data_IF_295613010554
#
_entry.id   IF_295613010554
#
_cell.length_a   1.000
_cell.length_b   1.000
_cell.length_c   1.000
_cell.angle_alpha   90.00
_cell.angle_beta   90.00
_cell.angle_gamma   90.00
#
_symmetry.space_group_name_H-M   'P 1'
#
loop_
_entity.id
_entity.type
_entity.pdbx_description
1 polymer ?
#
# COMPACT_ATOMS: atom_id res chain seq x y z
N UNK A 1 11.64 -62.45 9.30
CA UNK A 1 10.50 -62.31 8.33
C UNK A 1 9.16 -61.97 8.25
N UNK A 2 8.90 -61.01 7.83
CA UNK A 2 7.77 -60.22 8.51
C UNK A 2 6.40 -60.69 7.53
N UNK A 3 5.21 -61.34 8.36
CA UNK A 3 4.38 -61.90 7.91
C UNK A 3 3.47 -61.37 6.44
N UNK A 4 2.67 -62.28 5.80
CA UNK A 4 1.77 -61.34 5.09
C UNK A 4 1.06 -60.25 4.97
N UNK A 5 0.82 -60.12 6.34
CA UNK A 5 -0.58 -59.27 7.06
C UNK A 5 0.17 -58.33 7.18
N UNK A 6 1.32 -57.88 8.14
CA UNK A 6 1.73 -56.93 8.56
C UNK A 6 2.85 -56.58 7.14
N UNK A 7 3.07 -57.07 6.38
CA UNK A 7 3.34 -56.39 4.87
C UNK A 7 2.12 -55.40 4.30
N UNK A 8 1.31 -55.69 4.37
CA UNK A 8 -0.44 -55.59 3.41
C UNK A 8 -0.78 -54.38 4.22
N UNK A 9 -0.33 -54.14 5.89
CA UNK A 9 -0.93 -53.06 6.79
C UNK A 9 0.29 -52.12 6.29
N UNK A 10 1.16 -52.21 6.36
CA UNK A 10 2.62 -51.33 6.37
C UNK A 10 2.38 -51.00 4.68
N UNK A 11 2.58 -51.19 3.68
CA UNK A 11 1.93 -51.02 2.19
C UNK A 11 1.15 -50.13 2.74
N UNK A 12 -0.13 -50.33 2.91
CA UNK A 12 -1.19 -49.64 2.99
C UNK A 12 -0.99 -48.17 3.38
N UNK A 13 -0.15 -48.32 5.33
CA UNK A 13 0.21 -47.01 5.63
C UNK A 13 0.75 -45.90 4.57
N UNK A 14 1.99 -47.00 4.23
CA UNK A 14 2.95 -46.36 3.12
C UNK A 14 1.76 -45.49 1.91
N UNK A 15 1.17 -45.97 1.75
CA UNK A 15 0.20 -45.56 0.21
C UNK A 15 -0.72 -44.43 0.96
N UNK A 16 -1.02 -44.67 1.85
CA UNK A 16 -1.73 -43.26 2.86
C UNK A 16 -1.31 -42.36 2.67
N UNK A 17 0.10 -42.42 2.92
CA UNK A 17 1.32 -41.27 3.22
C UNK A 17 1.59 -40.34 2.29
N UNK A 18 1.21 -41.05 1.02
CA UNK A 18 1.82 -40.13 0.14
C UNK A 18 0.09 -40.23 -0.43
N UNK A 19 -1.11 -40.71 -0.40
CA UNK A 19 -1.99 -40.14 -0.25
C UNK A 19 -2.10 -38.87 0.30
N UNK A 20 -1.42 -38.55 1.60
CA UNK A 20 -1.88 -37.11 2.34
C UNK A 20 -0.97 -36.41 1.61
N UNK A 21 0.29 -36.72 1.27
CA UNK A 21 0.84 -35.97 0.18
C UNK A 21 0.55 -35.07 -0.75
N UNK A 22 0.21 -36.25 -1.87
CA UNK A 22 -0.31 -35.57 -2.81
C UNK A 22 -2.09 -34.75 -2.85
N UNK A 23 -2.14 -34.94 -1.45
CA UNK A 23 -3.29 -33.92 -1.32
C UNK A 23 -2.94 -32.74 -0.82
N UNK A 24 -1.55 -32.47 -0.61
CA UNK A 24 -1.06 -31.31 -0.03
C UNK A 24 -0.55 -30.41 -0.94
N UNK A 25 -0.12 -31.01 -2.02
CA UNK A 25 0.58 -30.87 -3.57
C UNK A 25 -0.95 -30.31 -3.81
N UNK A 26 -1.66 -30.87 -4.07
CA UNK A 26 -3.09 -29.88 -4.23
C UNK A 26 -3.74 -28.79 -4.16
N UNK A 27 -3.84 -28.90 -2.67
CA UNK A 27 -4.24 -27.86 -1.59
C UNK A 27 -3.28 -26.62 -2.06
N UNK A 28 -2.09 -27.10 -2.16
CA UNK A 28 -0.72 -25.59 -2.88
C UNK A 28 -1.00 -25.20 -4.13
N UNK A 29 -0.97 -25.48 -4.91
CA UNK A 29 -1.55 -25.51 -6.19
C UNK A 29 -3.27 -24.56 -6.03
N UNK A 30 -3.85 -25.25 -6.13
CA UNK A 30 -5.28 -24.38 -5.54
C UNK A 30 -5.65 -23.19 -4.54
N UNK A 31 -4.58 -23.36 -3.52
CA UNK A 31 -4.15 -22.02 -2.75
C UNK A 31 -3.19 -20.91 -3.71
N UNK A 32 -2.17 -21.47 -4.89
CA UNK A 32 -1.62 -20.63 -5.54
C UNK A 32 -2.93 -19.75 -6.06
N UNK A 33 -3.58 -20.55 -6.80
CA UNK A 33 -4.80 -20.21 -7.99
C UNK A 33 -5.49 -19.78 -7.57
N UNK A 34 -6.27 -19.17 -6.06
CA UNK A 34 -6.68 -18.50 -5.47
C UNK A 34 -6.32 -17.27 -5.45
N UNK A 35 -5.02 -16.74 -4.96
CA UNK A 35 -4.35 -16.15 -4.50
C UNK A 35 -4.06 -15.02 -5.72
N UNK A 36 -3.80 -16.16 -6.76
CA UNK A 36 -3.78 -15.04 -7.83
C UNK A 36 -4.94 -14.23 -9.04
N UNK A 37 -5.89 -14.70 -8.18
CA UNK A 37 -7.22 -13.84 -8.69
C UNK A 37 -7.57 -12.68 -8.02
N UNK A 38 -6.52 -12.44 -7.04
CA UNK A 38 -6.85 -11.50 -5.94
C UNK A 38 -6.18 -10.33 -6.90
N UNK A 39 -7.49 -9.15 -7.29
CA UNK A 39 -7.38 -7.68 -7.98
C UNK A 39 -7.12 -6.67 -6.95
N UNK A 40 -6.18 -5.76 -7.09
CA UNK A 40 -5.57 -4.68 -6.40
C UNK A 40 -6.14 -3.30 -7.62
N UNK A 41 -6.81 -2.31 -7.03
CA UNK A 41 -7.25 -1.43 -7.53
C UNK A 41 -5.88 -0.49 -7.80
N UNK A 42 -5.47 -0.07 -9.05
CA UNK A 42 -4.50 0.93 -9.40
C UNK A 42 -5.01 1.71 -8.64
N UNK A 43 -3.86 3.22 -8.13
CA UNK A 43 -3.89 4.33 -7.74
C UNK A 43 -4.17 5.48 -8.38
N UNK A 44 -4.92 6.12 -8.41
CA UNK A 44 -5.71 7.68 -9.41
C UNK A 44 -4.34 8.03 -8.54
N UNK A 45 -3.94 8.64 -10.23
CA UNK A 45 -3.09 10.16 -10.35
C UNK A 45 -4.24 10.96 -10.42
N UNK A 46 -4.20 11.94 -9.56
CA UNK A 46 -4.73 13.31 -9.93
C UNK A 46 -3.49 14.65 -10.33
N UNK A 47 -4.56 15.25 -11.03
CA UNK A 47 -4.11 16.82 -11.41
C UNK A 47 -3.89 17.63 -10.40
N UNK A 48 -2.71 18.53 -10.56
CA UNK A 48 -2.51 19.15 -9.37
C UNK A 48 -2.69 20.70 -9.79
N UNK A 49 -2.73 21.85 -9.07
CA UNK A 49 -2.86 22.67 -9.04
C UNK A 49 -2.09 24.01 -9.64
N UNK A 50 -3.03 24.89 -10.69
CA UNK A 50 -1.45 25.79 -11.14
C UNK A 50 -2.09 26.89 -10.09
N UNK A 51 -0.87 27.58 -9.99
CA UNK A 51 -0.60 28.90 -9.00
C UNK A 51 -0.04 30.03 -10.23
N UNK A 52 -1.02 31.30 -10.31
CA UNK A 52 -0.47 32.22 -11.06
C UNK A 52 0.98 32.52 -10.86
N UNK A 53 2.22 32.73 -11.98
CA UNK A 53 3.24 32.50 -11.63
C UNK A 53 3.87 34.20 -11.36
N UNK A 54 4.98 34.19 -9.97
CA UNK A 54 4.39 35.42 -9.06
C UNK A 54 5.62 36.18 -9.45
N UNK A 55 6.49 35.26 -10.23
CA UNK A 55 7.84 36.35 -10.25
C UNK A 55 8.10 37.24 -11.44
N UNK A 56 7.21 36.93 -12.73
CA UNK A 56 7.10 38.01 -13.69
C UNK A 56 6.52 39.34 -12.99
N UNK A 57 5.92 39.49 -12.08
CA UNK A 57 5.12 40.44 -11.69
C UNK A 57 6.06 41.71 -11.17
N UNK A 58 7.39 41.51 -10.76
CA UNK A 58 8.05 42.24 -10.03
C UNK A 58 9.50 43.20 -10.80
N UNK A 59 9.83 42.18 -12.18
CA UNK A 59 10.66 42.62 -12.92
C UNK A 59 10.03 44.00 -13.83
N UNK A 60 9.04 43.13 -14.50
CA UNK A 60 8.01 44.59 -15.46
C UNK A 60 8.24 45.76 -14.57
N UNK A 61 7.64 45.85 -13.60
CA UNK A 61 7.52 47.10 -12.51
C UNK A 61 8.80 48.14 -12.07
N UNK A 62 9.65 47.02 -12.16
CA UNK A 62 11.11 47.49 -11.31
C UNK A 62 11.74 48.44 -13.09
N UNK A 63 11.83 47.40 -14.24
CA UNK A 63 12.04 48.06 -15.31
C UNK A 63 11.75 49.20 -15.76
N UNK A 64 10.52 49.96 -15.27
CA UNK A 64 9.59 50.82 -16.25
C UNK A 64 9.92 51.92 -15.09
N UNK A 65 10.22 51.60 -13.76
CA UNK A 65 10.92 52.65 -12.36
C UNK A 65 12.24 53.09 -12.71
N UNK A 66 12.90 52.00 -13.32
CA UNK A 66 14.49 52.50 -13.16
C UNK A 66 14.29 53.70 -14.50
N UNK A 67 13.99 53.24 -16.20
CA UNK A 67 13.96 53.89 -17.20
C UNK A 67 13.04 55.07 -16.70
N UNK A 68 12.10 55.24 -15.75
CA UNK A 68 11.26 56.84 -15.76
C UNK A 68 12.61 57.92 -15.03
N UNK A 69 13.04 56.95 -13.64
CA UNK A 69 14.10 57.75 -12.79
C UNK A 69 14.96 58.45 -13.94
N UNK A 70 15.52 57.40 -14.53
CA UNK A 70 16.75 57.93 -15.37
C UNK A 70 16.27 59.13 -16.16
N UNK A 71 15.09 59.21 -17.26
CA UNK A 71 15.22 59.95 -18.00
C UNK A 71 14.69 61.67 -17.26
N UNK A 72 14.50 61.30 -16.14
CA UNK A 72 14.11 62.52 -15.30
C UNK A 72 15.45 63.26 -14.33
N UNK A 73 16.19 61.96 -14.28
CA UNK A 73 17.28 62.77 -13.12
C UNK A 73 18.24 63.81 -14.27
N UNK A 74 17.90 62.91 -15.95
CA UNK A 74 18.70 63.82 -16.95
C UNK A 74 18.01 65.03 -17.33
N UNK A 75 16.88 65.38 -17.46
CA UNK A 75 16.00 66.58 -17.26
C UNK A 75 16.08 67.65 -16.17
N UNK A 76 16.41 67.35 -14.99
CA UNK A 76 17.03 67.70 -13.73
C UNK A 76 17.89 68.82 -14.17
N UNK A 77 18.90 67.94 -14.60
CA UNK A 77 20.03 68.42 -14.46
C UNK A 77 20.39 69.37 -15.69
N UNK A 78 19.57 69.22 -16.56
CA UNK A 78 19.70 70.01 -17.89
C UNK A 78 19.05 71.36 -17.27
N UNK A 79 18.14 71.27 -16.59
CA UNK A 79 17.36 72.68 -15.90
C UNK A 79 17.97 73.42 -14.86
N UNK A 80 18.85 72.78 -14.31
CA UNK A 80 19.76 73.10 -13.09
C UNK A 80 20.93 73.94 -13.09
N UNK A 81 21.86 73.18 -14.09
CA UNK A 81 22.49 73.22 -14.18
C UNK A 81 22.77 74.69 -15.00
N UNK A 82 22.14 75.25 -15.69
CA UNK A 82 22.17 76.66 -16.43
C UNK A 82 21.36 77.73 -16.24
N UNK A 83 20.82 77.64 -14.61
CA UNK A 83 19.87 78.75 -14.46
C UNK A 83 20.07 79.01 -13.06
N UNK A 84 20.07 80.24 -12.54
CA UNK A 84 19.63 80.22 -10.91
C UNK A 84 18.47 80.42 -10.74
N UNK A 85 17.58 79.06 -10.12
CA UNK A 85 16.14 78.71 -10.50
C UNK A 85 15.45 79.29 -9.11
N UNK A 86 14.51 80.16 -8.58
CA UNK A 86 13.69 80.25 -7.58
C UNK A 86 13.40 78.98 -6.99
N UNK A 87 13.66 79.30 -5.52
CA UNK A 87 13.21 78.04 -4.91
C UNK A 87 11.57 77.17 -4.54
N UNK A 88 10.82 78.21 -4.97
CA UNK A 88 9.16 78.48 -5.84
C UNK A 88 9.33 77.49 -6.77
N UNK A 89 9.89 77.50 -7.87
CA UNK A 89 10.42 76.75 -8.85
C UNK A 89 10.77 75.20 -8.44
N UNK A 90 11.93 75.08 -7.87
CA UNK A 90 12.37 74.09 -7.21
C UNK A 90 11.13 73.37 -6.47
N UNK A 91 10.53 73.73 -5.63
CA UNK A 91 9.57 72.95 -5.00
C UNK A 91 8.43 72.81 -6.08
N UNK A 92 7.93 73.02 -7.05
CA UNK A 92 6.87 72.79 -8.25
C UNK A 92 7.50 71.82 -9.50
N UNK A 93 8.97 71.78 -9.32
CA UNK A 93 9.46 70.61 -10.29
C UNK A 93 9.97 69.66 -9.30
N UNK A 94 10.10 69.53 -7.93
CA UNK A 94 10.25 68.25 -7.13
C UNK A 94 9.08 67.35 -6.63
N UNK A 95 7.70 68.55 -7.05
CA UNK A 95 6.27 67.90 -6.77
C UNK A 95 5.96 67.37 -8.64
N UNK A 96 6.41 67.70 -9.24
CA UNK A 96 6.47 66.76 -10.94
C UNK A 96 7.35 65.67 -11.22
N UNK A 97 8.41 65.77 -10.02
CA UNK A 97 9.13 64.92 -10.17
C UNK A 97 8.31 63.51 -9.51
N UNK A 98 7.94 63.68 -8.00
CA UNK A 98 7.05 62.76 -7.51
C UNK A 98 5.91 62.24 -8.47
N UNK A 99 5.51 63.08 -9.22
CA UNK A 99 4.39 62.44 -9.97
C UNK A 99 4.46 61.97 -10.80
N UNK A 100 5.37 62.33 -11.50
CA UNK A 100 6.14 61.43 -12.69
C UNK A 100 6.70 60.48 -12.61
N UNK A 101 7.67 59.94 -11.16
CA UNK A 101 8.00 58.73 -10.79
C UNK A 101 7.28 58.25 -9.89
N UNK A 102 6.29 58.20 -9.44
CA UNK A 102 5.19 57.15 -8.74
C UNK A 102 4.08 57.63 -9.22
N UNK A 103 3.40 58.33 -10.39
CA UNK A 103 1.92 58.46 -10.57
C UNK A 103 2.23 57.37 -11.79
N UNK A 104 2.92 56.49 -11.99
CA UNK A 104 3.20 55.31 -14.04
C UNK A 104 3.05 54.38 -12.91
N UNK A 105 4.00 54.22 -12.47
CA UNK A 105 3.58 53.21 -10.50
C UNK A 105 2.69 52.90 -9.85
N UNK A 106 1.93 53.74 -9.42
CA UNK A 106 0.91 53.63 -9.37
C UNK A 106 -0.27 53.07 -10.21
N UNK A 107 -0.09 53.80 -11.35
CA UNK A 107 -1.40 53.48 -12.59
C UNK A 107 -1.29 51.99 -12.95
N UNK A 108 -0.01 52.12 -13.16
CA UNK A 108 0.45 50.41 -13.52
C UNK A 108 0.17 49.20 -12.31
N UNK A 109 0.15 49.33 -10.97
CA UNK A 109 -0.34 49.28 -9.62
C UNK A 109 -2.07 49.04 -9.55
N UNK A 110 -2.51 50.01 -10.06
CA UNK A 110 -4.00 49.90 -10.23
C UNK A 110 -4.58 49.43 -11.65
N UNK A 111 -4.27 49.54 -12.61
CA UNK A 111 -4.63 48.62 -13.61
C UNK A 111 -4.18 47.23 -13.75
N UNK A 112 -3.17 46.70 -12.79
CA UNK A 112 -3.09 45.56 -12.58
C UNK A 112 -3.89 44.92 -11.34
N UNK A 113 -4.20 45.71 -10.06
CA UNK A 113 -5.01 45.30 -9.55
C UNK A 113 -6.69 45.29 -9.76
N UNK A 114 -7.06 46.04 -10.23
CA UNK A 114 -8.14 46.30 -11.23
C UNK A 114 -8.80 44.99 -11.95
N UNK A 115 -7.67 44.88 -13.05
CA UNK A 115 -7.97 44.03 -14.03
C UNK A 115 -7.00 43.02 -15.00
N UNK A 116 -5.91 43.30 -14.75
CA UNK A 116 -4.88 41.93 -14.77
C UNK A 116 -4.86 40.79 -13.87
N UNK A 117 -5.20 40.77 -12.66
CA UNK A 117 -5.48 40.21 -11.46
C UNK A 117 -6.76 39.75 -11.84
N UNK A 118 -7.40 40.23 -11.86
CA UNK A 118 -9.52 39.75 -12.20
C UNK A 118 -9.07 38.70 -13.00
N UNK A 119 -9.17 38.80 -14.46
CA UNK A 119 -8.82 38.41 -15.87
C UNK A 119 -8.20 36.93 -15.39
N UNK A 120 -6.74 37.33 -14.88
CA UNK A 120 -5.43 35.81 -14.48
C UNK A 120 -6.41 34.86 -13.54
N UNK A 121 -6.46 35.59 -12.33
CA UNK A 121 -7.19 35.14 -11.23
C UNK A 121 -9.04 33.68 -11.78
N UNK A 122 -9.93 34.94 -12.86
CA UNK A 122 -10.77 33.96 -13.31
C UNK A 122 -10.36 33.10 -13.97
N UNK A 123 -9.38 33.09 -14.69
CA UNK A 123 -8.82 31.88 -16.12
C UNK A 123 -8.62 30.89 -15.12
N UNK A 124 -7.71 31.33 -14.22
CA UNK A 124 -6.91 30.11 -13.17
C UNK A 124 -8.03 29.27 -12.29
N UNK A 125 -9.23 30.07 -11.92
CA UNK A 125 -10.22 29.27 -11.35
C UNK A 125 -11.13 28.48 -11.94
N UNK A 126 -11.35 28.83 -13.11
CA UNK A 126 -12.13 28.47 -13.93
C UNK A 126 -10.87 26.65 -14.59
N UNK A 127 -9.63 27.01 -14.72
CA UNK A 127 -8.94 25.61 -15.23
C UNK A 127 -8.81 25.15 -13.49
N UNK A 128 -8.58 25.76 -12.42
CA UNK A 128 -8.75 24.85 -11.51
C UNK A 128 -9.71 24.29 -10.78
N UNK A 129 -11.16 24.94 -11.27
CA UNK A 129 -12.33 24.13 -11.36
C UNK A 129 -12.57 23.24 -12.22
N UNK A 130 -12.47 23.28 -13.62
CA UNK A 130 -12.07 22.34 -14.31
C UNK A 130 -11.48 21.00 -13.83
N UNK A 131 -10.14 20.80 -13.63
CA UNK A 131 -9.82 20.16 -12.67
C UNK A 131 -10.31 19.55 -11.67
N UNK A 132 -10.38 20.04 -10.67
CA UNK A 132 -11.10 19.68 -9.60
C UNK A 132 -12.18 18.76 -9.85
N UNK A 133 -13.41 19.23 -11.31
CA UNK A 133 -14.25 18.55 -11.58
C UNK A 133 -13.92 17.06 -12.03
N UNK A 134 -12.37 16.94 -12.59
CA UNK A 134 -11.56 15.92 -13.24
C UNK A 134 -11.24 15.25 -12.42
N UNK A 135 -11.08 15.61 -11.21
CA UNK A 135 -10.10 14.95 -10.06
C UNK A 135 -11.23 14.29 -9.03
N UNK A 136 -12.70 14.85 -9.36
CA UNK A 136 -13.97 14.65 -8.20
C UNK A 136 -14.34 13.03 -9.38
N UNK A 137 -14.35 13.00 -10.45
CA UNK A 137 -14.92 12.40 -11.33
C UNK A 137 -14.08 10.86 -11.35
N UNK A 138 -12.56 11.45 -11.44
CA UNK A 138 -11.90 10.52 -11.33
C UNK A 138 -11.49 9.56 -9.96
N UNK A 139 -12.29 9.79 -8.71
CA UNK A 139 -12.67 9.68 -7.30
C UNK A 139 -13.78 8.59 -7.62
N UNK A 140 -15.08 9.35 -8.01
CA UNK A 140 -15.94 8.71 -8.08
C UNK A 140 -15.56 7.52 -8.62
N UNK A 141 -15.32 7.11 -9.82
CA UNK A 141 -15.09 5.61 -10.91
C UNK A 141 -14.01 5.31 -10.12
N UNK A 142 -12.92 5.61 -9.55
CA UNK A 142 -12.06 4.82 -8.42
C UNK A 142 -12.93 4.05 -7.09
N UNK A 143 -13.48 4.95 -6.73
CA UNK A 143 -14.17 4.17 -5.37
C UNK A 143 -15.47 3.37 -6.18
N UNK A 144 -15.73 3.37 -7.12
CA UNK A 144 -16.83 2.53 -7.68
C UNK A 144 -16.16 0.98 -8.30
N UNK A 145 -14.82 1.14 -8.59
CA UNK A 145 -14.01 0.25 -9.26
C UNK A 145 -13.50 -0.56 -7.65
N UNK A 146 -13.24 0.52 -6.67
CA UNK A 146 -12.42 -0.39 -5.45
C UNK A 146 -13.54 -1.16 -5.02
N UNK A 147 -14.90 -0.91 -5.03
CA UNK A 147 -15.97 -1.37 -4.73
C UNK A 147 -16.30 -2.44 -5.18
N UNK A 148 -16.63 -3.06 -6.52
CA UNK A 148 -16.62 -3.91 -7.45
C UNK A 148 -15.44 -4.97 -6.77
N UNK A 149 -14.49 -4.39 -6.93
CA UNK A 149 -12.91 -5.58 -6.45
C UNK A 149 -13.02 -5.88 -5.24
N UNK A 150 -13.29 -5.08 -4.26
CA UNK A 150 -13.95 -5.65 -2.79
C UNK A 150 -14.69 -6.83 -2.59
N UNK A 151 -15.79 -6.92 -3.04
CA UNK A 151 -16.58 -7.52 -3.54
C UNK A 151 -16.03 -8.69 -3.98
N UNK A 152 -15.24 -8.65 -5.35
CA UNK A 152 -15.17 -9.93 -5.96
C UNK A 152 -14.00 -10.55 -4.81
N UNK A 153 -13.36 -9.90 -4.23
CA UNK A 153 -11.91 -10.09 -3.24
C UNK A 153 -12.55 -10.94 -2.22
N UNK A 154 -13.41 -10.34 -1.57
CA UNK A 154 -14.20 -11.43 -0.34
C UNK A 154 -14.38 -12.55 -0.79
N UNK A 155 -15.47 -12.72 -2.03
CA UNK A 155 -15.42 -14.53 -2.37
C UNK A 155 -14.31 -15.13 -2.23
N UNK A 156 -13.13 -14.31 -2.81
CA UNK A 156 -11.92 -15.24 -3.07
C UNK A 156 -11.07 -15.30 -2.03
N UNK A 157 -11.57 -14.64 -1.04
CA UNK A 157 -10.99 -14.49 0.45
C UNK A 157 -12.07 -15.40 1.51
N UNK A 158 -13.38 -16.25 0.66
CA UNK A 158 -13.71 -16.88 1.31
C UNK A 158 -13.58 -18.31 0.69
N UNK A 159 -13.16 -18.38 -0.32
CA UNK A 159 -12.46 -19.87 -0.95
C UNK A 159 -10.96 -20.18 0.08
N UNK A 160 -10.35 -19.23 -0.18
CA UNK A 160 -9.05 -19.36 0.89
C UNK A 160 -9.32 -19.83 1.91
N UNK A 161 -10.47 -18.83 3.14
CA UNK A 161 -10.28 -19.90 3.79
C UNK A 161 -11.01 -21.35 4.48
N UNK A 162 -11.62 -21.91 3.16
CA UNK A 162 -11.87 -23.09 2.75
C UNK A 162 -10.75 -24.20 2.77
N UNK A 163 -10.05 -23.53 1.77
CA UNK A 163 -8.66 -24.10 1.39
C UNK A 163 -7.63 -24.51 2.64
N UNK A 164 -7.41 -22.83 3.72
CA UNK A 164 -6.85 -23.00 4.97
C UNK A 164 -8.10 -24.04 6.28
N UNK A 165 -8.55 -24.31 5.76
CA UNK A 165 -9.76 -25.44 6.75
C UNK A 165 -9.01 -26.88 6.52
N UNK A 166 -8.90 -27.20 4.72
CA UNK A 166 -8.62 -27.84 4.52
C UNK A 166 -7.16 -28.48 4.78
N UNK A 167 -6.36 -27.62 4.76
CA UNK A 167 -5.07 -27.45 5.36
C UNK A 167 -4.71 -27.82 6.51
N UNK A 168 -5.65 -27.30 7.27
CA UNK A 168 -5.66 -27.79 8.95
C UNK A 168 -5.94 -29.03 9.32
N UNK A 169 -6.88 -29.63 8.66
CA UNK A 169 -7.54 -31.15 8.77
C UNK A 169 -6.16 -32.10 7.92
N UNK A 170 -5.91 -31.45 6.70
CA UNK A 170 -4.84 -32.32 6.83
C UNK A 170 -3.27 -32.41 7.30
N UNK A 171 -3.21 -30.89 8.25
CA UNK A 171 -1.47 -31.40 9.14
C UNK A 171 -2.40 -32.16 10.60
N UNK A 172 -3.65 -31.76 10.91
CA UNK A 172 -3.54 -32.72 11.82
C UNK A 172 -3.62 -34.48 11.79
N UNK A 173 -4.13 -34.64 10.67
CA UNK A 173 -3.68 -36.17 10.27
C UNK A 173 -2.37 -36.29 9.95
N UNK A 174 -1.41 -35.51 9.23
CA UNK A 174 -0.08 -35.75 9.30
C UNK A 174 0.43 -35.49 10.79
N UNK A 175 0.10 -35.15 11.68
CA UNK A 175 0.36 -35.67 13.09
C UNK A 175 0.17 -36.14 13.88
N UNK A 176 -1.27 -36.83 13.86
CA UNK A 176 -1.71 -37.90 14.05
C UNK A 176 -1.55 -39.44 13.49
N UNK A 177 -0.92 -39.34 12.33
CA UNK A 177 -0.64 -40.82 11.71
C UNK A 177 0.83 -41.17 10.75
N UNK A 178 1.69 -40.22 10.84
CA UNK A 178 2.90 -39.61 10.15
C UNK A 178 3.60 -39.32 11.27
N UNK A 179 3.47 -38.01 11.81
CA UNK A 179 4.71 -37.40 12.85
C UNK A 179 5.31 -38.76 13.92
N UNK A 180 6.46 -39.03 14.24
CA UNK A 180 6.76 -40.14 15.05
C UNK A 180 6.56 -40.88 14.79
N UNK A 181 6.25 -41.48 13.33
CA UNK A 181 6.20 -43.36 12.53
C UNK A 181 7.26 -42.43 11.67
N UNK A 182 7.08 -42.09 10.59
CA UNK A 182 7.85 -41.91 9.32
C UNK A 182 9.17 -41.15 9.98
N UNK A 183 10.47 -40.84 9.51
CA UNK A 183 11.44 -39.74 9.61
C UNK A 183 10.78 -38.60 8.90
N UNK A 184 10.84 -37.65 9.55
CA UNK A 184 10.78 -36.10 8.78
C UNK A 184 11.20 -35.91 7.75
N UNK A 185 12.77 -36.55 7.82
CA UNK A 185 14.02 -36.25 6.48
C UNK A 185 13.82 -36.65 5.04
N UNK A 186 12.65 -37.73 5.36
CA UNK A 186 12.79 -38.43 4.28
C UNK A 186 11.15 -37.97 3.97
N UNK A 187 10.18 -37.45 4.47
CA UNK A 187 8.80 -37.44 4.51
C UNK A 187 8.35 -35.66 3.06
N UNK A 188 8.76 -36.94 1.85
CA UNK A 188 8.56 -36.49 0.39
C UNK A 188 7.89 -37.14 -0.62
N UNK A 189 7.00 -36.77 -1.56
CA UNK A 189 6.05 -37.79 -2.02
C UNK A 189 7.26 -39.00 -2.53
N UNK A 190 8.21 -38.60 -3.76
CA UNK A 190 9.15 -39.31 -4.04
C UNK A 190 9.52 -40.41 -3.58
N UNK A 191 9.99 -40.05 -2.22
CA UNK A 191 10.68 -40.85 -1.35
C UNK A 191 10.02 -42.15 -0.65
N UNK A 192 8.93 -41.68 -0.16
CA UNK A 192 7.45 -42.34 0.19
C UNK A 192 6.81 -43.33 -0.89
N UNK A 193 6.90 -42.91 -1.97
CA UNK A 193 6.34 -44.18 -3.03
C UNK A 193 7.20 -44.80 -3.80
N UNK A 194 8.33 -44.25 -3.12
CA UNK A 194 9.92 -45.38 -3.29
C UNK A 194 9.55 -46.19 -2.64
N UNK A 195 9.61 -46.12 -0.90
CA UNK A 195 9.68 -46.79 0.11
C UNK A 195 8.24 -47.71 -0.11
N UNK A 196 7.05 -47.18 -0.04
CA UNK A 196 5.81 -48.51 -0.91
C UNK A 196 6.26 -49.25 -1.84
N UNK A 197 6.89 -49.21 -3.15
CA UNK A 197 7.33 -49.89 -4.27
C UNK A 197 8.15 -50.66 -3.73
N UNK A 198 9.25 -50.52 -2.44
CA UNK A 198 10.33 -51.59 -2.11
C UNK A 198 9.29 -52.48 -1.40
N UNK A 199 8.54 -52.29 -0.05
CA UNK A 199 7.56 -53.03 0.20
C UNK A 199 6.68 -54.21 -0.34
N UNK A 200 6.05 -53.50 -1.32
CA UNK A 200 5.27 -54.23 -2.12
C UNK A 200 5.71 -55.16 -2.76
N UNK A 201 7.12 -54.73 -3.28
CA UNK A 201 8.03 -56.05 -4.24
C UNK A 201 9.15 -56.56 -3.36
N UNK A 202 8.44 -56.72 -1.84
CA UNK A 202 9.20 -57.90 -0.75
C UNK A 202 10.38 -57.53 -0.78
N UNK A 203 11.06 -56.07 -1.52
CA UNK A 203 12.78 -56.34 -1.07
C UNK A 203 12.71 -55.08 0.21
N UNK A 204 11.86 -54.37 1.05
CA UNK A 204 12.39 -54.25 2.34
C UNK A 204 10.61 -54.77 3.59
N UNK A 205 11.17 -55.07 4.82
CA UNK A 205 10.17 -55.30 5.68
C UNK A 205 9.55 -54.52 6.71
N UNK A 206 10.62 -53.63 6.82
CA UNK A 206 9.91 -52.27 7.57
C UNK A 206 10.36 -50.65 6.85
N UNK A 207 10.05 -50.09 7.50
CA UNK A 207 10.50 -48.41 6.45
C UNK A 207 11.59 -48.22 6.75
N UNK A 208 12.52 -48.80 7.92
CA UNK A 208 13.61 -48.68 7.97
C UNK A 208 15.10 -49.06 6.80
N UNK A 209 14.15 -50.54 6.77
CA UNK A 209 15.24 -51.51 5.48
C UNK A 209 14.49 -50.58 3.87
N UNK A 210 13.45 -49.92 3.83
CA UNK A 210 13.08 -49.31 2.25
C UNK A 210 14.02 -47.67 2.24
N UNK A 211 14.51 -47.38 3.75
CA UNK A 211 14.86 -45.74 3.19
C UNK A 211 16.56 -46.45 3.12
N UNK A 212 17.13 -47.35 3.75
CA UNK A 212 18.51 -48.18 3.82
C UNK A 212 18.56 -48.37 1.88
N UNK A 213 17.68 -49.05 1.24
CA UNK A 213 17.62 -49.16 -0.37
C UNK A 213 17.37 -48.06 -0.93
N UNK A 214 16.79 -46.68 -0.50
CA UNK A 214 16.52 -45.21 -1.03
C UNK A 214 18.04 -45.07 -1.13
N UNK A 215 18.65 -44.83 -0.20
CA UNK A 215 19.74 -44.34 0.60
C UNK A 215 20.88 -44.92 -0.19
N UNK A 216 21.01 -45.98 -0.75
CA UNK A 216 21.85 -46.81 -1.45
C UNK A 216 21.83 -45.86 -3.33
N UNK A 217 20.00 -46.01 -3.12
CA UNK A 217 19.94 -45.51 -4.84
C UNK A 217 20.90 -44.08 -4.86
N UNK A 218 20.31 -43.41 -4.27
CA UNK A 218 20.33 -41.67 -4.03
C UNK A 218 22.50 -41.34 -4.12
N UNK A 219 22.89 -42.68 -3.20
CA UNK A 219 24.25 -42.26 -3.07
C UNK A 219 24.61 -42.89 -4.69
N UNK A 220 24.27 -43.84 -5.15
CA UNK A 220 24.46 -44.26 -6.65
C UNK A 220 24.38 -43.06 -7.74
N UNK A 221 22.93 -42.33 -7.72
CA UNK A 221 22.50 -41.37 -8.66
C UNK A 221 23.84 -40.05 -8.21
N UNK A 222 23.81 -40.10 -6.98
CA UNK A 222 25.29 -38.94 -6.82
C UNK A 222 26.28 -38.93 -7.69
N UNK A 223 27.05 -40.41 -7.86
CA UNK A 223 27.80 -40.98 -8.03
C UNK A 223 27.59 -40.61 -9.82
N UNK A 224 26.76 -41.05 -10.19
CA UNK A 224 26.62 -40.57 -12.03
C UNK A 224 26.37 -39.66 -12.27
N UNK A 225 25.85 -38.68 -11.35
CA UNK A 225 25.51 -37.37 -12.00
C UNK A 225 25.04 -36.42 -10.68
N UNK A 226 26.45 -35.97 -10.27
CA UNK A 226 26.55 -34.91 -8.97
C UNK A 226 25.99 -33.26 -9.49
N UNK A 227 26.26 -33.23 -10.39
CA UNK A 227 24.96 -31.45 -10.81
C UNK A 227 23.94 -31.76 -10.41
N UNK A 228 23.04 -32.56 -11.48
CA UNK A 228 21.76 -32.55 -11.04
C UNK A 228 21.34 -33.51 -10.04
N UNK A 229 22.11 -34.31 -9.01
CA UNK A 229 21.73 -34.45 -7.67
C UNK A 229 21.68 -33.68 -6.46
N UNK A 230 22.95 -32.42 -7.03
CA UNK A 230 22.30 -31.24 -5.70
C UNK A 230 21.40 -30.71 -6.38
N UNK A 231 20.88 -30.78 -7.19
CA UNK A 231 19.33 -30.07 -7.83
C UNK A 231 18.62 -30.26 -7.27
N UNK A 232 18.21 -31.50 -7.27
CA UNK A 232 17.27 -32.82 -7.22
C UNK A 232 17.48 -32.59 -5.08
N UNK A 233 18.09 -32.42 -4.52
CA UNK A 233 18.30 -32.66 -3.17
C UNK A 233 18.02 -30.85 -2.77
N UNK A 234 18.32 -30.15 -3.32
CA UNK A 234 17.60 -28.97 -2.75
C UNK A 234 16.05 -28.31 -3.43
N UNK A 235 15.29 -29.25 -4.17
CA UNK A 235 14.24 -29.19 -4.81
C UNK A 235 13.33 -30.28 -3.38
N UNK A 236 13.97 -31.16 -3.11
CA UNK A 236 13.63 -32.06 -2.05
C UNK A 236 13.83 -31.32 -0.72
N UNK A 237 15.04 -30.65 -0.41
CA UNK A 237 15.14 -29.95 0.79
C UNK A 237 13.47 -28.91 0.96
N UNK A 238 13.16 -28.38 0.05
CA UNK A 238 12.43 -26.97 -0.45
C UNK A 238 11.30 -27.81 -0.32
N UNK A 239 10.34 -29.09 -0.61
CA UNK A 239 9.69 -29.66 -0.62
C UNK A 239 9.33 -30.13 0.62
N UNK A 240 10.20 -30.75 1.35
CA UNK A 240 10.24 -31.42 2.83
C UNK A 240 10.17 -29.90 3.81
N UNK A 241 10.98 -29.09 3.89
CA UNK A 241 10.40 -27.78 4.81
C UNK A 241 8.89 -26.88 4.60
N UNK A 242 8.43 -27.22 3.12
CA UNK A 242 6.80 -26.77 3.16
C UNK A 242 6.13 -28.17 3.67
N UNK A 243 6.43 -29.39 4.09
CA UNK A 243 5.51 -29.94 4.96
C UNK A 243 5.71 -29.93 6.05
N UNK A 244 6.53 -29.40 6.80
CA UNK A 244 7.22 -29.19 7.88
C UNK A 244 6.89 -27.81 8.45
N UNK A 245 6.07 -26.94 7.13
CA UNK A 245 5.94 -25.32 7.35
C UNK A 245 4.05 -25.35 7.57
N UNK A 246 3.65 -26.78 6.74
CA UNK A 246 2.13 -26.90 7.12
C UNK A 246 1.94 -27.80 8.19
N UNK A 247 2.52 -28.43 8.79
CA UNK A 247 2.48 -29.10 10.14
C UNK A 247 2.62 -28.51 10.91
N UNK A 248 3.68 -27.46 10.87
CA UNK A 248 3.59 -26.30 12.24
C UNK A 248 2.51 -24.84 11.75
N UNK A 249 2.26 -24.26 11.07
CA UNK A 249 1.35 -23.14 10.50
C UNK A 249 -0.08 -23.86 10.71
N UNK A 250 -0.35 -25.31 10.13
CA UNK A 250 -1.51 -25.48 10.69
C UNK A 250 -1.93 -25.39 12.48
N UNK A 251 -0.93 -25.89 12.77
CA UNK A 251 -0.53 -25.30 14.74
C UNK A 251 -1.64 -23.78 14.90
N UNK A 252 -0.20 -22.96 13.95
CA UNK A 252 -0.17 -21.34 14.74
C UNK A 252 -1.20 -20.48 13.52
N UNK A 253 -1.85 -21.05 12.85
CA UNK A 253 -3.09 -20.25 11.79
C UNK A 253 -4.74 -20.49 12.53
N UNK A 254 -4.72 -20.86 13.85
CA UNK A 254 -6.07 -20.89 14.21
C UNK A 254 -5.88 -19.75 15.11
N UNK A 255 -4.55 -19.62 16.01
CA UNK A 255 -4.24 -18.50 16.82
C UNK A 255 -4.00 -17.41 16.03
N UNK A 256 -3.39 -17.43 14.48
CA UNK A 256 -3.47 -16.07 13.65
C UNK A 256 -4.70 -15.64 13.39
N UNK A 257 -5.81 -16.39 12.86
CA UNK A 257 -7.26 -15.78 12.82
C UNK A 257 -7.72 -16.01 13.89
N UNK A 258 -7.23 -16.43 14.92
CA UNK A 258 -8.02 -15.85 16.41
C UNK A 258 -7.62 -14.12 16.49
N UNK A 259 -6.51 -14.20 16.75
CA UNK A 259 -5.50 -12.86 17.11
C UNK A 259 -6.32 -11.64 15.95
N UNK A 260 -5.94 -11.72 14.79
CA UNK A 260 -6.98 -11.18 13.72
C UNK A 260 -8.37 -10.77 13.56
N UNK A 261 -9.47 -11.78 14.29
CA UNK A 261 -10.40 -11.17 14.87
C UNK A 261 -10.50 -10.78 15.77
N UNK A 262 -9.64 -11.30 17.14
CA UNK A 262 -9.55 -9.60 18.24
C UNK A 262 -9.19 -9.05 17.78
N UNK A 263 -7.93 -8.56 17.04
CA UNK A 263 -7.30 -7.00 16.84
C UNK A 263 -8.80 -5.96 15.82
N UNK A 264 -9.29 -7.00 14.75
CA UNK A 264 -10.67 -6.37 14.29
C UNK A 264 -11.34 -5.78 14.95
N UNK A 265 -12.18 -6.68 16.08
CA UNK A 265 -12.94 -6.43 17.07
C UNK A 265 -12.24 -5.18 17.72
N UNK A 266 -11.09 -5.17 18.37
CA UNK A 266 -10.82 -4.09 18.93
C UNK A 266 -10.64 -2.85 18.16
N UNK A 267 -9.62 -3.02 16.83
CA UNK A 267 -10.15 -1.72 16.14
C UNK A 267 -11.71 -0.97 16.16
N UNK A 268 -12.46 -2.04 16.11
CA UNK A 268 -14.09 -1.80 15.96
C UNK A 268 -14.46 -1.30 17.04
N UNK A 269 -13.88 -1.74 18.16
CA UNK A 269 -14.19 -0.74 20.17
C UNK A 269 -13.39 0.39 19.94
N UNK A 270 -12.07 0.48 19.35
CA UNK A 270 -11.37 1.88 19.69
C UNK A 270 -11.87 2.55 18.20
N UNK A 271 -12.29 2.64 17.44
CA UNK A 271 -13.40 3.66 16.43
C UNK A 271 -14.61 4.31 17.47
N UNK A 272 -15.21 3.26 17.98
CA UNK A 272 -16.66 3.26 18.47
C UNK A 272 -16.20 4.55 19.88
N UNK A 273 -15.11 4.22 20.54
CA UNK A 273 -14.54 4.71 21.53
C UNK A 273 -13.96 6.61 21.34
N UNK A 274 -13.45 6.34 20.02
CA UNK A 274 -13.32 7.59 19.50
C UNK A 274 -14.41 8.55 18.76
N UNK A 275 -15.47 7.95 18.42
CA UNK A 275 -16.47 8.50 17.92
C UNK A 275 -17.25 9.16 19.00
N UNK A 276 -17.37 8.22 20.04
CA UNK A 276 -18.17 8.61 21.51
C UNK A 276 -17.29 9.75 22.13
N UNK A 277 -15.86 10.12 21.77
CA UNK A 277 -15.04 11.15 22.91
C UNK A 277 -15.70 12.10 21.61
N UNK A 278 -15.41 11.94 20.01
CA UNK A 278 -15.60 13.44 19.52
C UNK A 278 -17.19 13.68 19.46
N UNK A 279 -18.27 13.10 19.74
CA UNK A 279 -19.65 13.71 20.53
C UNK A 279 -19.42 14.05 21.51
N UNK A 280 -19.04 13.44 22.44
CA UNK A 280 -19.02 14.57 24.13
C UNK A 280 -18.30 15.49 24.00
N UNK A 281 -16.86 15.67 22.77
CA UNK A 281 -16.60 17.18 22.88
C UNK A 281 -17.94 18.60 22.16
N UNK A 282 -17.90 17.43 21.12
CA UNK A 282 -18.75 18.60 20.55
C UNK A 282 -20.44 18.89 21.56
N UNK A 283 -21.01 18.01 22.53
CA UNK A 283 -21.67 18.16 22.86
C UNK A 283 -21.47 19.45 24.28
N UNK A 284 -19.84 19.49 24.71
CA UNK A 284 -19.26 19.94 25.67
C UNK A 284 -19.36 21.21 24.89
N UNK A 285 -18.77 21.56 23.53
CA UNK A 285 -19.02 23.09 23.15
C UNK A 285 -19.52 23.48 23.35
N UNK A 286 -20.56 22.69 22.71
CA UNK A 286 -22.43 23.56 22.63
C UNK A 286 -22.96 23.92 23.81
N UNK A 287 -22.64 23.50 24.96
CA UNK A 287 -22.79 23.62 26.63
C UNK A 287 -22.19 25.19 26.37
N UNK A 288 -20.89 25.25 26.80
CA UNK A 288 -20.05 26.42 26.21
C UNK A 288 -20.48 27.08 25.98
N UNK A 289 -20.87 26.99 24.65
CA UNK A 289 -21.35 28.25 23.64
C UNK A 289 -22.73 28.60 24.66
N UNK A 290 -23.79 27.85 24.99
CA UNK A 290 -25.06 27.86 25.90
C UNK A 290 -24.74 29.31 26.34
N UNK A 291 -24.10 28.88 27.50
CA UNK A 291 -23.56 29.58 28.67
C UNK A 291 -22.92 30.60 28.65
N UNK A 292 -21.90 30.97 27.53
CA UNK A 292 -21.35 32.34 27.02
C UNK A 292 -22.86 32.97 26.12
N UNK A 293 -23.47 32.81 25.76
CA UNK A 293 -24.84 33.34 25.21
C UNK A 293 -25.97 33.45 26.19
N UNK A 294 -25.83 32.77 27.47
CA UNK A 294 -26.84 33.28 28.49
C UNK A 294 -25.95 34.14 29.16
N UNK A 295 -24.98 34.72 29.31
CA UNK A 295 -23.87 35.08 30.64
C UNK A 295 -24.19 36.20 29.11
N UNK A 296 -24.11 36.86 27.99
CA UNK A 296 -24.02 37.52 27.25
C UNK A 296 -25.52 38.79 27.32
N UNK A 297 -26.30 37.54 27.58
CA UNK A 297 -27.95 37.95 27.38
C UNK A 297 -28.52 38.67 28.94
N UNK A 298 -27.69 37.96 29.78
CA UNK A 298 -27.75 38.84 31.38
C UNK A 298 -27.36 40.10 31.59
N UNK A 299 -26.20 40.43 30.63
CA UNK A 299 -25.63 41.80 31.00
C UNK A 299 -25.89 42.64 30.08
N UNK A 300 -26.88 42.25 29.19
CA UNK A 300 -27.77 43.30 28.34
C UNK A 300 -29.15 43.99 29.35
N UNK A 301 -29.23 43.00 29.92
CA UNK A 301 -30.67 43.54 30.90
C UNK A 301 -30.26 44.31 32.14
#
# INVERSE_FOLDING_TARGET
MISAIERNQLEGWLNYIVELLDRLDRLNREKASVQARYQRPAQPTYRTYKTVPRKWRWWVALIISAIMAFIMTELYFIMVGNYEVPATTHAILILMFMIVTTGPAFLLWFLRNRFLLSKLQSSTHRANKKREHQNNMLHADWEQLSEAMSAGNELVAAEERQIDLQFHLLANEFSQHVTGHFPAKYLDQEVVRFCASMVANHRANNVQDAINLYETELHRQRMENHAQAQLEEQQRATRVAMIGAVINAAGHAATAAAVRREGAATRSTLNQNAAAARANADRNAERTRQTIYNAARNLRR
#
